data_IF_043482841750
#
_entry.id   IF_043482841750
#
_cell.length_a   1.000
_cell.length_b   1.000
_cell.length_c   1.000
_cell.angle_alpha   90.00
_cell.angle_beta   90.00
_cell.angle_gamma   90.00
#
_symmetry.space_group_name_H-M   'P 1'
#
loop_
_entity.id
_entity.type
_entity.pdbx_description
1 polymer ?
#
# COMPACT_ATOMS: atom_id res chain seq x y z
N UNK A 1 1.90 18.20 -3.79
CA UNK A 1 1.47 17.62 -4.52
C UNK A 1 -0.13 18.11 -4.50
N UNK A 2 -1.27 18.53 -5.52
CA UNK A 2 -2.76 19.13 -4.89
C UNK A 2 -3.69 18.05 -4.47
N UNK A 3 -3.49 17.18 -4.22
CA UNK A 3 -3.61 16.26 -3.62
C UNK A 3 -3.90 16.81 -2.26
N UNK A 4 -2.63 16.76 -1.35
CA UNK A 4 -3.31 17.25 -0.19
C UNK A 4 -3.92 19.09 0.14
N UNK A 5 -3.90 19.72 -1.02
CA UNK A 5 -4.37 20.43 -1.16
C UNK A 5 -5.97 21.41 -1.19
N UNK A 6 -6.93 19.60 -0.42
CA UNK A 6 -8.23 20.22 -0.01
C UNK A 6 -8.86 19.76 -1.52
N UNK A 7 -8.67 19.86 -2.56
CA UNK A 7 -9.43 19.38 -3.83
C UNK A 7 -9.73 17.95 -3.66
N UNK A 8 -9.30 16.95 -3.33
CA UNK A 8 -9.39 15.55 -3.18
C UNK A 8 -10.58 14.57 -2.38
N UNK A 9 -10.74 16.13 -1.30
CA UNK A 9 -11.70 15.45 -0.28
C UNK A 9 -12.86 15.60 -0.98
N UNK A 10 -13.41 16.41 -1.44
CA UNK A 10 -15.06 16.71 -1.73
C UNK A 10 -14.63 15.97 -3.18
N UNK A 11 -13.99 15.43 -3.86
CA UNK A 11 -14.22 14.92 -5.14
C UNK A 11 -14.12 13.58 -4.69
N UNK A 12 -13.65 13.11 -3.56
CA UNK A 12 -13.89 11.32 -3.07
C UNK A 12 -15.17 11.43 -2.61
N UNK A 13 -15.40 12.21 -1.62
CA UNK A 13 -16.95 11.97 -1.25
C UNK A 13 -18.14 12.05 -2.34
N UNK A 14 -17.69 12.78 -3.46
CA UNK A 14 -18.91 12.47 -4.64
C UNK A 14 -18.87 11.53 -5.44
N UNK A 15 -17.68 10.72 -5.24
CA UNK A 15 -17.60 9.25 -5.95
C UNK A 15 -18.05 8.71 -4.98
N UNK A 16 -17.97 8.45 -4.19
CA UNK A 16 -18.71 7.60 -2.94
C UNK A 16 -19.82 7.82 -2.95
N UNK A 17 -20.26 8.94 -2.91
CA UNK A 17 -22.18 9.09 -2.78
C UNK A 17 -22.44 8.71 -3.89
N UNK A 18 -21.74 9.02 -5.17
CA UNK A 18 -22.60 8.85 -6.61
C UNK A 18 -22.15 7.36 -6.83
N UNK A 19 -21.56 6.17 -6.73
CA UNK A 19 -21.77 4.92 -6.67
C UNK A 19 -22.22 4.32 -5.79
N UNK A 20 -22.55 4.74 -4.84
CA UNK A 20 -22.95 3.76 -3.17
C UNK A 20 -21.55 2.99 -2.96
N UNK A 21 -20.07 3.66 -2.89
CA UNK A 21 -19.08 2.92 -2.67
C UNK A 21 -18.98 2.50 -0.87
N UNK A 22 -18.73 1.41 -0.45
CA UNK A 22 -18.68 1.23 0.95
C UNK A 22 -17.31 1.73 1.00
N UNK A 23 -16.73 3.07 1.88
CA UNK A 23 -15.58 3.54 2.10
C UNK A 23 -14.47 2.63 2.10
N UNK A 24 -14.74 1.44 2.75
CA UNK A 24 -13.84 0.56 2.87
C UNK A 24 -13.01 -0.21 1.82
N UNK A 25 -13.81 -0.37 0.88
CA UNK A 25 -13.80 -0.93 -0.20
C UNK A 25 -12.42 0.12 -0.99
N UNK A 26 -12.65 1.21 -0.83
CA UNK A 26 -11.23 2.36 -1.23
C UNK A 26 -10.32 2.32 -0.46
N UNK A 27 -8.72 2.67 -1.47
CA UNK A 27 -7.64 2.84 -0.80
C UNK A 27 -7.37 4.34 -1.02
N UNK A 28 -6.87 4.91 -0.57
CA UNK A 28 -5.49 6.04 -0.79
C UNK A 28 -4.32 5.61 -0.94
N UNK A 29 -3.66 6.11 -2.27
CA UNK A 29 -2.21 5.70 -2.29
C UNK A 29 -1.46 6.84 -2.17
N UNK A 30 -0.13 7.13 -1.27
CA UNK A 30 0.96 8.25 -0.64
C UNK A 30 2.26 8.02 -0.77
N UNK A 31 2.56 8.53 -1.94
CA UNK A 31 4.18 8.57 -2.04
C UNK A 31 4.98 9.46 -1.13
N UNK A 32 6.05 8.74 -0.32
CA UNK A 32 6.58 9.05 0.49
C UNK A 32 6.82 10.28 0.62
N UNK A 33 7.73 11.23 -0.60
CA UNK A 33 7.71 12.17 -0.99
C UNK A 33 6.22 13.32 -0.72
N UNK A 34 5.67 12.80 -1.26
CA UNK A 34 3.84 13.77 -0.87
C UNK A 34 3.80 14.07 0.90
N UNK A 35 3.94 13.25 1.58
CA UNK A 35 4.01 12.91 3.28
C UNK A 35 4.30 14.32 3.30
N UNK A 36 5.94 14.74 2.93
CA UNK A 36 6.90 15.44 3.36
C UNK A 36 6.50 16.97 3.11
N UNK A 37 5.89 17.10 2.06
CA UNK A 37 6.03 18.62 1.38
C UNK A 37 5.03 19.24 2.53
N UNK A 38 3.99 18.91 3.06
CA UNK A 38 3.36 19.44 4.22
C UNK A 38 2.84 18.40 5.31
N UNK A 39 3.40 18.60 6.11
CA UNK A 39 3.63 17.16 6.95
C UNK A 39 2.06 17.49 7.83
N UNK A 40 1.73 18.50 8.07
CA UNK A 40 0.76 19.18 9.09
C UNK A 40 -0.62 19.18 7.82
N UNK A 41 -1.00 19.36 6.88
CA UNK A 41 -1.72 19.58 6.03
C UNK A 41 -1.88 17.59 5.75
N UNK A 42 -1.08 16.94 5.14
CA UNK A 42 -1.38 15.79 4.99
C UNK A 42 -1.67 14.96 6.73
N UNK A 43 -1.31 15.19 7.45
CA UNK A 43 -2.29 14.71 8.87
C UNK A 43 -3.49 15.03 8.56
N UNK A 44 -3.63 16.53 8.49
CA UNK A 44 -4.88 16.69 8.59
C UNK A 44 -5.92 16.04 7.43
N UNK A 45 -5.40 15.67 6.33
CA UNK A 45 -5.80 15.08 5.09
C UNK A 45 -6.40 13.78 5.18
N UNK A 46 -5.10 13.47 5.70
CA UNK A 46 -4.82 11.55 6.26
C UNK A 46 -6.23 11.43 7.33
N UNK A 47 -6.22 12.33 8.11
CA UNK A 47 -7.32 12.07 9.24
C UNK A 47 -8.80 12.10 9.16
N UNK A 48 -9.35 12.73 8.14
CA UNK A 48 -10.47 13.00 7.46
C UNK A 48 -10.54 11.72 6.19
N UNK A 49 -9.65 11.12 5.78
CA UNK A 49 -10.04 9.85 4.64
C UNK A 49 -10.19 8.69 5.71
N UNK A 50 -9.21 8.39 6.78
CA UNK A 50 -9.74 7.50 7.88
C UNK A 50 -11.29 7.81 8.48
N UNK A 51 -11.44 8.91 8.84
CA UNK A 51 -12.51 9.25 9.61
C UNK A 51 -14.10 8.73 8.64
N UNK A 52 -13.86 9.03 7.06
CA UNK A 52 -14.49 8.14 5.93
C UNK A 52 -14.49 6.81 5.83
N UNK A 53 -13.57 6.19 6.41
CA UNK A 53 -13.41 4.80 6.43
C UNK A 53 -12.76 4.50 5.22
N UNK A 54 -11.92 5.16 4.74
CA UNK A 54 -10.90 4.60 3.60
C UNK A 54 -9.50 4.27 4.37
N UNK A 55 -9.06 3.00 3.23
CA UNK A 55 -7.66 2.59 3.73
C UNK A 55 -6.58 3.79 3.27
N UNK A 56 -5.27 3.73 3.87
CA UNK A 56 -4.62 4.80 3.42
C UNK A 56 -2.76 3.74 3.67
N UNK A 57 -2.63 4.15 2.44
CA UNK A 57 -1.37 3.48 2.07
C UNK A 57 -0.09 4.12 1.93
N UNK A 58 1.32 3.84 2.37
CA UNK A 58 2.28 4.94 1.80
C UNK A 58 2.94 3.88 0.52
N UNK A 59 3.28 4.89 -0.44
CA UNK A 59 3.78 3.54 -1.63
C UNK A 59 5.16 4.50 -1.80
N UNK A 60 5.81 3.43 -2.46
CA UNK A 60 7.26 3.74 -2.85
C UNK A 60 8.29 4.07 -1.43
N UNK A 61 8.26 3.41 -0.60
CA UNK A 61 8.37 3.74 0.95
C UNK A 61 9.82 2.67 1.07
N UNK A 62 11.10 3.63 1.49
CA UNK A 62 12.31 2.97 1.48
C UNK A 62 13.26 3.72 -0.08
N UNK A 63 12.42 4.37 -0.66
CA UNK A 63 13.30 5.24 -1.87
C UNK A 63 14.05 6.98 -1.75
N UNK A 64 12.62 7.44 -0.25
CA UNK A 64 12.98 8.68 -0.09
C UNK A 64 13.65 8.34 1.59
N UNK A 65 13.72 10.15 1.91
CA UNK A 65 14.18 10.18 3.29
C UNK A 65 13.10 11.09 4.41
N UNK A 66 12.17 9.88 4.33
CA UNK A 66 11.53 10.09 5.60
C UNK A 66 11.77 10.00 7.05
N UNK A 67 11.56 11.09 7.89
CA UNK A 67 12.05 10.18 9.33
C UNK A 67 10.53 9.11 10.28
N UNK A 68 11.09 8.88 10.54
CA UNK A 68 10.62 7.49 11.20
C UNK A 68 9.76 7.89 12.01
N UNK A 69 9.92 9.31 12.75
CA UNK A 69 9.58 9.50 13.82
C UNK A 69 8.28 10.27 13.51
N UNK A 70 7.82 10.89 11.97
CA UNK A 70 7.16 11.69 11.56
C UNK A 70 5.76 10.77 11.17
N UNK A 71 6.36 9.58 10.59
CA UNK A 71 5.47 8.01 9.98
C UNK A 71 4.30 7.80 11.27
N UNK A 72 5.13 7.87 13.02
CA UNK A 72 3.79 6.97 13.75
C UNK A 72 2.59 8.10 14.21
N UNK A 73 2.61 9.52 13.16
CA UNK A 73 1.82 10.54 13.28
C UNK A 73 0.91 9.91 12.23
N UNK A 74 0.88 9.20 11.33
CA UNK A 74 -0.19 9.27 10.22
C UNK A 74 -1.32 8.54 10.56
N UNK A 75 -2.17 8.52 10.02
CA UNK A 75 -3.35 7.47 9.99
C UNK A 75 -3.22 6.43 9.08
N UNK A 76 -2.19 5.98 9.40
CA UNK A 76 -2.13 4.79 7.90
C UNK A 76 -2.71 3.50 8.78
N UNK A 77 -2.75 2.42 7.22
CA UNK A 77 -3.09 1.05 7.42
C UNK A 77 -2.24 0.24 6.65
N UNK A 78 -1.21 0.69 5.59
CA UNK A 78 -0.11 -0.19 4.99
C UNK A 78 1.07 0.76 4.60
N UNK A 79 2.22 0.07 4.46
CA UNK A 79 3.57 0.20 3.90
C UNK A 79 3.18 -0.48 2.79
N UNK A 80 3.78 -0.03 1.87
CA UNK A 80 4.38 -0.65 0.23
C UNK A 80 5.86 -0.72 0.21
N UNK A 81 6.39 -1.76 0.11
CA UNK A 81 7.83 -1.97 -0.29
C UNK A 81 8.18 -1.96 -1.79
N UNK A 82 8.51 -0.65 -2.50
CA UNK A 82 8.92 -0.72 -3.31
C UNK A 82 9.19 -2.21 -4.79
N UNK A 83 9.26 -1.80 -5.68
CA UNK A 83 9.23 -3.20 -6.52
C UNK A 83 10.48 -2.91 -6.71
N UNK A 84 11.19 -2.20 -7.03
CA UNK A 84 12.57 -2.18 -6.92
C UNK A 84 13.55 -2.78 -6.21
N UNK A 85 13.16 -2.48 -4.41
CA UNK A 85 13.60 -3.26 -4.16
C UNK A 85 13.66 -5.27 -4.03
N UNK A 86 12.03 -5.32 -4.33
CA UNK A 86 11.94 -7.13 -4.49
C UNK A 86 12.31 -7.22 -5.57
N UNK A 87 12.26 -6.36 -6.85
CA UNK A 87 13.25 -7.35 -8.20
C UNK A 87 15.04 -8.00 -7.52
N UNK A 88 15.20 -7.00 -7.34
CA UNK A 88 16.68 -6.75 -6.63
C UNK A 88 17.26 -7.97 -4.99
N UNK A 89 16.05 -8.72 -4.53
CA UNK A 89 16.06 -9.61 -3.94
C UNK A 89 16.85 -10.72 -3.50
N UNK A 90 16.86 -11.45 -4.32
CA UNK A 90 17.58 -12.29 -4.67
C UNK A 90 19.22 -12.09 -4.90
N UNK A 91 19.69 -10.88 -5.25
CA UNK A 91 20.79 -10.91 -5.85
C UNK A 91 21.58 -9.80 -5.04
N UNK A 92 21.07 -9.19 -3.87
CA UNK A 92 21.35 -7.38 -3.41
C UNK A 92 21.08 -7.49 -1.88
N UNK A 93 22.13 -8.15 -1.16
CA UNK A 93 22.00 -7.87 0.04
C UNK A 93 21.30 -6.83 0.68
N UNK A 94 21.70 -5.21 0.07
CA UNK A 94 20.79 -4.09 0.42
C UNK A 94 19.45 -4.34 0.27
N UNK A 95 19.02 -4.63 -0.82
CA UNK A 95 17.53 -4.80 -1.29
C UNK A 95 16.69 -5.62 0.26
N UNK A 96 17.83 -7.00 0.30
CA UNK A 96 17.01 -7.67 1.45
C UNK A 96 17.03 -7.19 3.09
N UNK A 97 17.77 -5.99 2.92
CA UNK A 97 18.23 -5.54 4.21
C UNK A 97 16.84 -4.42 4.33
N UNK A 98 16.69 -3.46 3.20
CA UNK A 98 15.87 -2.48 3.02
C UNK A 98 14.58 -2.92 3.27
N UNK A 99 14.16 -4.34 2.22
CA UNK A 99 13.03 -4.65 2.74
C UNK A 99 12.56 -5.30 4.23
N UNK A 100 13.79 -5.98 4.47
CA UNK A 100 13.22 -6.47 5.94
C UNK A 100 13.15 -5.01 6.54
N UNK A 101 13.59 -3.90 6.61
CA UNK A 101 13.66 -2.90 7.31
C UNK A 101 11.78 -2.48 7.67
N UNK A 102 11.77 -2.19 6.09
CA UNK A 102 10.19 -1.55 5.73
C UNK A 102 8.77 -2.75 6.10
N UNK A 103 8.82 -3.87 6.80
CA UNK A 103 8.48 -5.25 6.92
C UNK A 103 8.76 -4.65 8.32
N UNK A 104 9.31 -4.22 8.83
CA UNK A 104 9.93 -4.95 10.38
C UNK A 104 9.13 -3.18 10.77
N UNK A 105 9.29 -2.22 10.21
CA UNK A 105 8.91 -0.86 10.45
C UNK A 105 7.44 -0.97 10.69
N UNK A 106 6.56 -1.43 9.83
CA UNK A 106 5.35 -1.78 9.85
C UNK A 106 5.03 -2.40 10.42
N UNK A 107 5.32 -3.92 10.91
CA UNK A 107 4.94 -4.70 12.29
C UNK A 107 5.14 -3.52 13.56
N UNK A 108 6.34 -2.86 13.85
CA UNK A 108 6.25 -2.34 14.46
C UNK A 108 5.18 -0.75 15.02
N UNK A 109 5.04 -0.58 14.13
CA UNK A 109 3.93 0.70 13.65
C UNK A 109 2.25 -0.55 14.06
N UNK A 110 2.43 -1.82 14.38
CA UNK A 110 1.16 -2.16 13.95
C UNK A 110 -0.12 -1.84 12.91
N UNK A 111 0.54 -1.93 11.56
CA UNK A 111 0.20 -1.98 10.31
C UNK A 111 0.21 -2.85 9.52
N UNK A 112 0.22 -3.32 8.37
CA UNK A 112 0.09 -4.08 6.88
C UNK A 112 1.39 -3.65 6.36
N UNK A 113 1.73 -4.62 6.09
CA UNK A 113 3.02 -4.18 5.23
C UNK A 113 2.66 -5.37 3.25
N UNK A 114 3.21 -4.58 2.42
CA UNK A 114 2.61 -5.35 1.18
C UNK A 114 4.01 -4.66 0.53
N UNK A 115 4.51 -6.50 -0.10
CA UNK A 115 5.94 -6.51 -1.31
C UNK A 115 5.33 -6.60 -2.72
N UNK A 116 5.65 -5.44 -3.53
CA UNK A 116 5.11 -4.68 -4.94
C UNK A 116 5.95 -5.81 -5.90
N UNK A 117 5.81 -5.96 -7.04
CA UNK A 117 6.61 -6.46 -7.74
C UNK A 117 6.91 -7.90 -7.97
N UNK A 118 6.40 -9.01 -7.31
CA UNK A 118 6.73 -10.23 -7.10
C UNK A 118 6.22 -11.15 -8.28
N UNK A 119 7.50 -11.39 -9.40
CA UNK A 119 7.64 -12.09 -10.78
C UNK A 119 7.66 -13.26 -10.69
N UNK A 120 8.51 -13.89 -9.27
CA UNK A 120 8.71 -15.28 -8.92
C UNK A 120 9.15 -16.06 -7.96
N UNK A 121 9.25 -17.39 -7.81
CA UNK A 121 8.89 -18.40 -6.82
C UNK A 121 9.73 -17.78 -5.02
N UNK A 122 11.08 -17.18 -5.63
CA UNK A 122 12.43 -17.15 -5.31
C UNK A 122 12.27 -15.74 -4.53
N UNK A 123 11.60 -14.78 -5.21
CA UNK A 123 11.01 -13.73 -4.56
C UNK A 123 9.82 -13.32 -3.17
N UNK A 124 8.68 -14.30 -4.00
CA UNK A 124 7.69 -14.84 -3.21
C UNK A 124 8.00 -15.23 -1.85
N UNK A 125 8.87 -16.44 -2.01
CA UNK A 125 9.56 -17.46 -0.84
C UNK A 125 10.17 -16.28 0.39
N UNK A 126 11.33 -15.20 -0.57
CA UNK A 126 11.97 -14.79 0.36
C UNK A 126 10.79 -13.76 1.28
N UNK A 127 10.15 -12.99 0.97
CA UNK A 127 9.06 -12.14 0.77
C UNK A 127 8.07 -12.70 2.01
N UNK A 128 8.10 -13.93 1.99
CA UNK A 128 7.12 -14.28 3.15
C UNK A 128 7.53 -15.02 3.94
N UNK A 129 9.54 -15.30 3.91
CA UNK A 129 9.92 -15.55 5.27
C UNK A 129 10.20 -14.72 5.87
N UNK A 130 10.46 -13.09 5.66
CA UNK A 130 10.32 -11.97 5.81
C UNK A 130 9.54 -11.67 6.57
N UNK A 131 8.15 -12.17 6.62
CA UNK A 131 7.02 -11.61 7.47
C UNK A 131 5.96 -10.78 7.11
N UNK A 132 6.30 -10.71 5.74
CA UNK A 132 5.63 -9.77 4.80
C UNK A 132 3.87 -10.17 4.79
N UNK A 133 2.42 -8.63 4.93
CA UNK A 133 1.54 -9.63 5.00
C UNK A 133 0.62 -9.79 3.59
N UNK A 134 1.32 -8.95 2.79
CA UNK A 134 0.52 -9.01 1.61
C UNK A 134 1.73 -9.21 0.20
N UNK A 135 1.04 -9.61 -0.77
CA UNK A 135 2.33 -10.04 -2.18
C UNK A 135 1.31 -8.65 -3.31
N UNK A 136 2.06 -8.51 -3.86
CA UNK A 136 1.29 -8.44 -5.35
C UNK A 136 2.28 -8.47 -6.41
N UNK A 137 1.86 -8.64 -7.45
CA UNK A 137 2.80 -9.30 -8.76
C UNK A 137 2.42 -10.25 -9.82
N UNK A 138 3.21 -9.94 -11.13
CA UNK A 138 3.00 -11.04 -11.94
C UNK A 138 2.89 -12.13 -12.07
N UNK A 139 3.63 -12.72 -10.62
CA UNK A 139 3.86 -14.07 -10.29
C UNK A 139 2.26 -14.75 -9.61
N UNK A 140 1.19 -13.56 -8.83
CA UNK A 140 -0.04 -14.28 -8.97
C UNK A 140 -0.78 -14.02 -9.75
N UNK A 141 -0.33 -12.82 -11.06
CA UNK A 141 -1.55 -12.49 -11.57
C UNK A 141 -1.08 -11.33 -12.68
N UNK A 142 -1.07 -11.29 -13.98
CA UNK A 142 -1.62 -10.30 -14.45
C UNK A 142 -2.76 -9.59 -14.36
N UNK A 143 -2.70 -8.29 -14.70
CA UNK A 143 -3.53 -7.28 -14.70
C UNK A 143 -4.83 -7.85 -15.56
N UNK A 144 -5.94 -7.79 -15.33
CA UNK A 144 -7.35 -8.48 -15.54
C UNK A 144 -8.25 -7.62 -15.41
N UNK A 145 -9.04 -7.54 -16.90
CA UNK A 145 -10.58 -6.64 -17.26
C UNK A 145 -11.29 -7.35 -16.55
N UNK A 146 -12.12 -6.27 -16.26
CA UNK A 146 -13.40 -6.86 -15.06
C UNK A 146 -14.00 -8.44 -16.24
N UNK A 147 -14.30 -8.52 -17.61
CA UNK A 147 -14.70 -9.60 -17.95
C UNK A 147 -14.26 -10.65 -16.85
N UNK A 148 -12.66 -10.94 -17.56
CA UNK A 148 -11.46 -12.09 -16.98
C UNK A 148 -11.92 -12.33 -15.76
N UNK A 149 -12.48 -11.10 -14.72
CA UNK A 149 -12.51 -11.44 -13.38
C UNK A 149 -13.77 -12.11 -12.81
N UNK A 150 -14.68 -11.55 -13.82
CA UNK A 150 -15.99 -12.43 -13.44
C UNK A 150 -15.97 -13.89 -14.09
N UNK A 151 -15.37 -14.24 -15.41
CA UNK A 151 -15.09 -15.13 -16.02
C UNK A 151 -14.10 -16.55 -15.05
N UNK A 152 -13.37 -15.95 -14.01
CA UNK A 152 -12.33 -16.65 -13.13
C UNK A 152 -13.49 -16.50 -11.58
N UNK A 153 -14.36 -16.27 -11.69
CA UNK A 153 -15.62 -16.26 -10.16
C UNK A 153 -14.82 -15.36 -9.46
N UNK A 154 -13.49 -14.41 -9.71
CA UNK A 154 -13.50 -13.68 -9.01
C UNK A 154 -14.26 -12.78 -8.71
N UNK A 155 -15.67 -12.52 -8.23
CA UNK A 155 -16.85 -11.73 -8.08
C UNK A 155 -15.95 -10.47 -7.22
N UNK A 156 -16.48 -9.56 -7.31
CA UNK A 156 -16.05 -8.10 -6.66
C UNK A 156 -16.90 -7.63 -4.89
N UNK A 157 -16.82 -8.94 -4.24
CA UNK A 157 -17.36 -8.75 -2.94
C UNK A 157 -16.03 -8.79 -2.27
N UNK A 158 -15.64 -7.58 -2.53
CA UNK A 158 -14.24 -7.41 -1.21
C UNK A 158 -13.02 -7.44 -1.87
N UNK A 159 -11.89 -6.64 -1.24
CA UNK A 159 -10.54 -6.17 -2.31
C UNK A 159 -10.04 -7.88 -1.94
N UNK A 160 -9.87 -8.56 -2.80
CA UNK A 160 -9.34 -9.35 -3.64
C UNK A 160 -7.46 -9.69 -2.95
N UNK A 161 -7.76 -9.37 -1.70
CA UNK A 161 -6.28 -9.74 -1.22
C UNK A 161 -5.67 -10.99 -0.73
N UNK A 162 -4.76 -11.29 -1.69
CA UNK A 162 -4.03 -12.58 -1.38
C UNK A 162 -3.43 -12.27 0.13
N UNK A 163 -3.99 -12.93 1.10
CA UNK A 163 -3.26 -12.99 2.43
C UNK A 163 -2.23 -14.06 2.39
N UNK A 164 -0.61 -13.91 2.21
CA UNK A 164 0.23 -14.83 2.53
C UNK A 164 0.23 -15.41 4.15
N UNK A 165 -0.46 -16.57 4.50
CA UNK A 165 -0.92 -17.26 5.24
C UNK A 165 0.34 -18.12 5.74
N UNK A 166 0.46 -17.84 6.94
CA UNK A 166 1.47 -19.11 7.16
C UNK A 166 1.75 -20.07 7.11
#
# INVERSE_FOLDING_TARGET
SQFLRGAALPMIEQIIAKYSIPPHLLAIELTESALMTDPKEARRTLGKFRDMGLEISIDDFGTGFSSLSSLRHYPINLLKVDQSFVRDLEHAPDACAITQTVIDLARYLGISSIAEGIENEGQFAKIRMMGCNIGQGFFFSKALSVAELEQKGIVATGTTTITLSK
#
